data_IF_961245153141
#
_entry.id   IF_961245153141
#
_cell.length_a   1.000
_cell.length_b   1.000
_cell.length_c   1.000
_cell.angle_alpha   90.00
_cell.angle_beta   90.00
_cell.angle_gamma   90.00
#
_symmetry.space_group_name_H-M   'P 1'
#
loop_
_entity.id
_entity.type
_entity.pdbx_description
1 polymer ?
#
# COMPACT_ATOMS: atom_id res chain seq x y z
N UNK A 1 11.67 0.13 28.67
CA UNK A 1 10.18 -0.68 27.90
C UNK A 1 9.10 -0.14 27.52
N UNK A 2 8.76 -0.89 26.81
CA UNK A 2 7.42 -0.14 25.94
C UNK A 2 6.39 -0.87 26.48
N UNK A 3 5.41 0.34 26.54
CA UNK A 3 4.21 -0.39 27.46
C UNK A 3 3.13 0.09 26.63
N UNK A 4 1.89 -0.57 26.33
CA UNK A 4 0.12 -0.50 25.98
C UNK A 4 0.00 0.99 26.49
N UNK A 5 -0.33 2.10 25.40
CA UNK A 5 -1.34 3.12 25.61
C UNK A 5 -2.24 2.86 26.49
N UNK A 6 -2.92 3.73 27.45
CA UNK A 6 -4.11 3.46 28.07
C UNK A 6 -5.20 3.72 26.78
N UNK A 7 -5.16 4.37 25.96
CA UNK A 7 -6.12 4.65 24.56
C UNK A 7 -6.13 3.81 24.00
N UNK A 8 -4.76 2.66 23.94
CA UNK A 8 -5.27 1.30 23.00
C UNK A 8 -5.87 0.05 23.76
N UNK A 9 -5.56 0.30 25.24
CA UNK A 9 -6.26 -0.48 26.26
C UNK A 9 -7.37 -0.63 26.28
N UNK A 10 -7.89 0.71 26.47
CA UNK A 10 -9.35 1.03 26.72
C UNK A 10 -10.11 0.74 25.14
N UNK A 11 -9.50 0.74 23.77
CA UNK A 11 -10.17 -0.18 22.43
C UNK A 11 -10.25 -1.21 22.35
N UNK A 12 -9.09 -1.98 23.21
CA UNK A 12 -9.52 -3.62 23.46
C UNK A 12 -10.50 -3.94 24.09
N UNK A 13 -10.33 -3.13 25.42
CA UNK A 13 -11.66 -3.44 26.42
C UNK A 13 -13.27 -3.08 26.02
N UNK A 14 -12.95 -2.15 25.10
CA UNK A 14 -14.13 -2.16 24.22
C UNK A 14 -14.56 -2.74 22.91
N UNK A 15 -13.84 -3.62 22.65
CA UNK A 15 -13.96 -4.37 21.17
C UNK A 15 -14.95 -5.41 20.87
N UNK A 16 -15.47 -5.87 22.06
CA UNK A 16 -16.71 -6.93 22.13
C UNK A 16 -18.03 -5.80 21.71
N UNK A 17 -17.89 -4.30 22.26
CA UNK A 17 -18.62 -3.69 22.22
C UNK A 17 -19.27 -2.95 20.67
N UNK A 18 -18.22 -2.75 20.06
CA UNK A 18 -18.23 -2.82 18.22
C UNK A 18 -18.28 -4.40 17.55
N UNK A 19 -18.15 -5.50 17.97
CA UNK A 19 -18.86 -6.26 17.28
C UNK A 19 -20.44 -6.75 17.86
N UNK A 20 -20.72 -6.02 18.76
CA UNK A 20 -21.95 -6.30 18.98
C UNK A 20 -22.92 -5.07 18.28
N UNK A 21 -22.17 -4.12 18.41
CA UNK A 21 -22.88 -2.86 16.99
C UNK A 21 -22.84 -3.07 15.78
N UNK A 22 -21.76 -3.72 15.76
CA UNK A 22 -21.37 -3.69 14.27
C UNK A 22 -22.78 -5.28 13.71
N UNK A 23 -22.87 -6.33 14.43
CA UNK A 23 -23.83 -7.44 14.27
C UNK A 23 -25.14 -6.79 14.15
N UNK A 24 -25.52 -5.82 15.23
CA UNK A 24 -26.61 -5.29 15.58
C UNK A 24 -27.39 -4.51 14.46
N UNK A 25 -26.13 -3.78 13.55
CA UNK A 25 -26.10 -2.87 12.27
C UNK A 25 -26.53 -3.46 11.00
N UNK A 26 -26.10 -4.82 11.26
CA UNK A 26 -25.86 -5.28 10.10
C UNK A 26 -27.01 -6.78 9.66
N UNK A 27 -28.15 -6.90 11.12
CA UNK A 27 -29.59 -7.15 11.03
C UNK A 27 -30.51 -6.36 11.06
N UNK A 28 -30.20 -5.40 11.02
CA UNK A 28 -31.54 -3.45 11.19
C UNK A 28 -31.26 -3.00 9.86
N UNK A 29 -30.42 -2.07 10.31
CA UNK A 29 -30.06 -0.86 9.32
C UNK A 29 -28.98 -0.73 8.13
N UNK A 30 -28.64 -1.96 8.53
CA UNK A 30 -27.60 -1.68 7.54
C UNK A 30 -25.88 -1.38 8.21
N UNK A 31 -25.01 -1.63 7.83
CA UNK A 31 -24.01 -1.17 8.33
C UNK A 31 -23.39 0.03 7.42
N UNK A 32 -22.26 0.71 7.70
CA UNK A 32 -21.86 1.66 6.77
C UNK A 32 -21.28 0.72 5.86
N UNK A 33 -20.63 -0.09 5.63
CA UNK A 33 -20.03 -0.87 4.86
C UNK A 33 -21.47 -1.83 3.92
N UNK A 34 -21.99 -2.00 4.54
CA UNK A 34 -23.19 -2.93 3.95
C UNK A 34 -23.55 -1.45 2.67
N UNK A 35 -24.02 -0.74 3.50
CA UNK A 35 -24.55 0.45 2.38
C UNK A 35 -23.89 1.15 1.08
N UNK A 36 -22.80 1.29 1.37
CA UNK A 36 -21.74 1.79 0.35
C UNK A 36 -21.07 1.02 -0.46
N UNK A 37 -20.48 -0.60 -0.15
CA UNK A 37 -19.77 -0.94 -1.21
C UNK A 37 -20.54 -2.67 -1.16
N UNK A 38 -20.67 -3.19 -1.98
CA UNK A 38 -21.71 -4.11 -2.50
C UNK A 38 -20.70 -5.47 -2.34
N UNK A 39 -19.47 -5.50 -1.88
CA UNK A 39 -18.65 -6.65 -1.48
C UNK A 39 -19.16 -6.77 0.22
N UNK A 40 -19.75 -6.18 1.02
CA UNK A 40 -20.22 -5.98 1.98
C UNK A 40 -21.15 -7.14 2.48
N UNK A 41 -22.17 -6.59 1.07
CA UNK A 41 -23.58 -7.39 1.17
C UNK A 41 -23.16 -8.77 1.17
N UNK A 42 -24.02 -9.27 2.24
CA UNK A 42 -24.36 -10.80 2.66
C UNK A 42 -23.48 -11.54 3.68
N UNK A 43 -21.99 -10.36 3.84
CA UNK A 43 -21.24 -11.18 4.65
C UNK A 43 -20.91 -10.20 5.97
N UNK A 44 -21.88 -10.53 7.21
CA UNK A 44 -21.56 -10.44 8.19
C UNK A 44 -19.73 -10.09 9.23
N UNK A 45 -18.96 -11.57 8.63
CA UNK A 45 -17.92 -11.78 8.58
C UNK A 45 -16.94 -10.44 8.59
N UNK A 46 -16.87 -9.92 7.12
CA UNK A 46 -16.31 -8.94 6.36
C UNK A 46 -17.13 -7.83 7.38
N UNK A 47 -17.68 -7.37 7.33
CA UNK A 47 -18.45 -6.30 7.76
C UNK A 47 -17.88 -5.92 9.74
N UNK A 48 -18.41 -6.95 9.92
CA UNK A 48 -17.64 -7.17 12.17
C UNK A 48 -16.17 -7.25 11.65
N UNK A 49 -15.27 -7.53 11.52
CA UNK A 49 -13.89 -7.69 10.54
C UNK A 49 -13.61 -6.13 11.00
N UNK A 50 -14.00 -5.38 9.88
CA UNK A 50 -13.42 -4.37 9.67
C UNK A 50 -14.08 -3.54 10.44
N UNK A 51 -14.95 -3.27 11.09
CA UNK A 51 -15.39 -2.14 12.33
C UNK A 51 -14.48 -2.89 13.38
N UNK A 52 -14.02 -4.26 13.77
CA UNK A 52 -12.46 -4.36 14.71
C UNK A 52 -11.47 -3.70 14.36
N UNK A 53 -11.31 -3.68 13.33
CA UNK A 53 -9.71 -3.25 12.31
C UNK A 53 -10.14 -2.03 12.87
N UNK A 54 -11.17 -1.01 12.26
CA UNK A 54 -11.50 0.45 12.47
C UNK A 54 -11.07 0.77 14.14
N UNK A 55 -12.16 0.07 14.67
CA UNK A 55 -12.30 0.41 16.38
C UNK A 55 -11.04 0.70 16.56
N UNK A 56 -9.90 -0.15 16.26
CA UNK A 56 -8.70 -0.30 16.79
C UNK A 56 -7.15 0.50 16.05
N UNK A 57 -7.81 0.71 14.62
CA UNK A 57 -6.60 1.65 13.78
C UNK A 57 -6.43 2.93 14.31
N UNK A 58 -7.27 3.86 14.59
CA UNK A 58 -7.39 5.13 14.78
C UNK A 58 -6.68 5.48 16.20
N UNK A 59 -6.03 4.89 17.05
CA UNK A 59 -5.77 4.87 18.84
C UNK A 59 -4.60 3.96 18.90
N UNK A 60 -3.61 3.77 17.94
CA UNK A 60 -2.50 3.31 18.27
C UNK A 60 -1.40 4.23 18.41
N UNK A 61 -0.03 4.24 19.57
CA UNK A 61 0.72 5.24 19.18
C UNK A 61 1.81 4.13 18.28
N UNK A 62 3.06 4.61 17.91
CA UNK A 62 4.39 4.34 17.43
C UNK A 62 4.49 2.49 19.04
N UNK A 63 4.70 2.76 19.62
CA UNK A 63 4.77 1.61 20.92
C UNK A 63 3.86 0.99 20.51
N UNK A 64 2.23 0.79 21.02
CA UNK A 64 1.35 0.45 20.85
C UNK A 64 1.66 -0.79 19.27
N UNK A 65 1.50 0.30 18.62
CA UNK A 65 1.93 -1.06 17.22
C UNK A 65 3.66 -1.65 17.67
N UNK A 66 4.51 -1.22 18.05
CA UNK A 66 5.90 -2.29 18.43
C UNK A 66 4.96 -3.33 19.15
N UNK A 67 4.64 -3.01 19.97
CA UNK A 67 4.23 -4.45 20.74
C UNK A 67 3.17 -4.99 20.31
N UNK A 68 1.57 -4.93 19.97
CA UNK A 68 0.80 -5.18 19.63
C UNK A 68 0.53 -5.94 18.05
N UNK A 69 0.94 -4.73 16.72
CA UNK A 69 0.36 -5.38 15.82
C UNK A 69 2.05 -5.67 14.97
N UNK A 70 3.05 -5.26 15.40
CA UNK A 70 4.67 -5.67 15.30
C UNK A 70 4.50 -7.51 15.05
N UNK A 71 4.05 -8.03 13.99
CA UNK A 71 4.53 -9.30 14.14
C UNK A 71 5.46 -9.20 13.07
N UNK A 72 7.08 -10.01 13.08
CA UNK A 72 7.79 -9.96 12.38
C UNK A 72 7.39 -10.91 10.59
N UNK A 73 7.57 -9.48 10.15
CA UNK A 73 6.92 -9.79 8.78
C UNK A 73 7.21 -11.57 8.53
N UNK A 74 8.62 -12.15 8.20
CA UNK A 74 8.84 -13.12 8.41
C UNK A 74 7.98 -14.43 9.58
N UNK A 75 6.88 -14.15 10.54
CA UNK A 75 6.21 -15.07 11.26
C UNK A 75 5.04 -15.46 9.90
N UNK A 76 5.03 -13.93 9.76
CA UNK A 76 3.65 -14.07 8.45
C UNK A 76 4.15 -14.89 7.47
N UNK A 77 5.14 -14.81 7.00
CA UNK A 77 5.89 -15.77 5.58
C UNK A 77 6.01 -16.58 6.14
N UNK A 78 6.78 -17.49 7.07
CA UNK A 78 6.12 -18.38 7.51
C UNK A 78 4.73 -19.52 7.76
N UNK A 79 4.03 -18.55 8.45
CA UNK A 79 2.22 -18.62 8.09
C UNK A 79 2.16 -18.99 6.69
N UNK A 80 2.41 -18.75 5.45
CA UNK A 80 2.12 -18.97 4.45
C UNK A 80 2.76 -19.34 3.96
N UNK A 81 4.02 -20.20 4.17
CA UNK A 81 5.11 -20.82 3.33
C UNK A 81 4.57 -21.78 2.77
N UNK A 82 3.80 -22.66 3.49
CA UNK A 82 3.16 -24.22 2.32
C UNK A 82 1.96 -23.81 1.61
N UNK A 83 1.06 -22.02 1.49
CA UNK A 83 0.20 -21.77 0.97
C UNK A 83 0.25 -22.33 -0.33
N UNK A 84 -0.63 -22.47 -1.44
CA UNK A 84 -1.18 -22.85 -2.98
C UNK A 84 -0.46 -21.41 -3.83
N UNK A 85 -0.91 -20.59 -2.86
CA UNK A 85 -0.07 -18.99 -3.34
C UNK A 85 1.02 -18.66 -3.21
N UNK A 86 2.18 -19.82 -2.53
CA UNK A 86 3.58 -19.14 -2.41
C UNK A 86 4.49 -20.37 -2.76
N UNK A 87 3.37 -21.69 -2.75
CA UNK A 87 4.71 -22.63 -3.25
C UNK A 87 5.57 -22.39 -4.69
N UNK A 88 6.54 -22.01 -5.09
CA UNK A 88 7.04 -22.15 -6.34
C UNK A 88 7.63 -20.63 -6.06
N UNK A 89 7.00 -19.85 -5.09
CA UNK A 89 7.80 -18.75 -5.21
C UNK A 89 9.46 -18.77 -4.53
N UNK A 90 10.45 -18.36 -5.69
CA UNK A 90 11.77 -18.46 -5.06
C UNK A 90 12.20 -17.04 -4.15
N UNK A 91 12.43 -17.36 -2.60
CA UNK A 91 12.83 -16.68 -1.80
C UNK A 91 12.27 -16.46 -1.22
N UNK A 92 10.66 -17.05 -1.06
CA UNK A 92 9.73 -16.51 -0.26
C UNK A 92 9.79 -16.56 0.90
N UNK A 93 9.54 -15.43 1.93
CA UNK A 93 10.20 -14.78 3.10
C UNK A 93 11.76 -15.00 3.83
N UNK A 94 12.57 -15.28 3.02
CA UNK A 94 13.79 -15.27 2.94
C UNK A 94 14.54 -13.82 3.57
N UNK A 95 14.78 -13.71 4.42
CA UNK A 95 15.61 -12.10 5.21
C UNK A 95 16.65 -11.81 4.03
N UNK A 96 16.29 -10.66 3.40
CA UNK A 96 17.85 -9.90 2.53
C UNK A 96 18.69 -9.99 3.41
N UNK A 97 18.91 -9.30 4.68
CA UNK A 97 19.89 -8.99 5.38
C UNK A 97 19.32 -8.59 6.97
N UNK A 98 19.79 -8.32 8.26
CA UNK A 98 19.77 -8.65 9.35
C UNK A 98 19.33 -7.19 9.75
N UNK A 99 19.07 -6.17 9.37
CA UNK A 99 18.95 -4.76 9.45
C UNK A 99 17.15 -4.05 9.19
N UNK A 100 16.20 -4.81 9.12
CA UNK A 100 15.00 -4.41 8.44
C UNK A 100 14.39 -3.44 9.81
N UNK A 101 14.47 -1.98 8.85
CA UNK A 101 13.49 -0.88 9.54
C UNK A 101 12.72 -0.50 8.89
N UNK A 102 11.65 0.14 9.62
CA UNK A 102 10.63 1.14 9.07
C UNK A 102 10.93 1.99 8.59
N UNK A 103 12.11 2.24 8.99
CA UNK A 103 12.15 3.99 8.34
C UNK A 103 12.79 4.15 7.64
N UNK A 104 12.38 5.29 6.85
CA UNK A 104 13.13 6.10 6.18
C UNK A 104 14.94 6.14 6.43
N UNK A 105 15.86 5.63 5.23
CA UNK A 105 15.28 5.05 4.13
C UNK A 105 15.63 3.90 3.69
N UNK A 106 15.47 2.78 4.98
CA UNK A 106 15.84 1.31 4.84
C UNK A 106 14.89 0.93 3.94
N UNK A 107 13.66 0.91 3.58
CA UNK A 107 12.98 0.01 2.68
C UNK A 107 13.26 0.42 1.21
N UNK A 108 13.49 1.81 0.83
CA UNK A 108 14.17 1.73 -0.54
C UNK A 108 15.78 1.13 -0.64
N UNK A 109 16.49 1.27 0.55
CA UNK A 109 17.74 0.45 0.20
C UNK A 109 17.02 -1.06 0.16
N UNK A 110 16.90 -1.79 0.50
CA UNK A 110 16.41 -3.01 0.58
C UNK A 110 15.66 -3.41 -0.87
N UNK A 111 14.78 -2.48 -1.07
CA UNK A 111 13.63 -3.24 -2.38
C UNK A 111 15.00 -2.97 -4.05
N UNK A 112 15.86 -1.80 -3.85
CA UNK A 112 16.70 -1.74 -4.84
C UNK A 112 17.70 -2.63 -5.04
N UNK A 113 18.33 -3.13 -3.29
CA UNK A 113 19.14 -4.09 -3.70
C UNK A 113 18.02 -5.65 -3.70
N UNK A 114 16.87 -6.13 -3.94
CA UNK A 114 16.18 -6.80 -4.21
C UNK A 114 15.75 -7.00 -5.80
N UNK A 115 15.88 -5.63 -6.46
CA UNK A 115 15.47 -5.26 -7.71
C UNK A 115 16.64 -5.35 -8.44
N UNK A 116 18.04 -4.96 -7.82
CA UNK A 116 19.44 -5.45 -8.40
C UNK A 116 19.87 -7.12 -8.77
N UNK A 117 19.65 -7.64 -7.60
CA UNK A 117 19.53 -9.35 -7.48
C UNK A 117 18.32 -9.81 -8.62
N UNK A 118 17.44 -9.54 -8.65
CA UNK A 118 16.33 -10.04 -10.09
C UNK A 118 17.31 -9.60 -10.88
N UNK A 119 17.52 -8.48 -11.72
CA UNK A 119 18.85 -7.95 -12.82
C UNK A 119 19.66 -8.98 -12.96
N UNK A 120 20.35 -9.02 -12.12
CA UNK A 120 21.62 -9.85 -12.20
C UNK A 120 21.12 -11.70 -12.02
N UNK A 121 19.96 -11.68 -11.87
CA UNK A 121 19.45 -13.30 -11.92
C UNK A 121 18.71 -13.12 -13.80
N UNK A 122 18.85 -11.92 -14.43
CA UNK A 122 18.59 -12.30 -15.86
C UNK A 122 17.22 -11.64 -15.75
N UNK A 123 16.57 -10.97 -14.68
CA UNK A 123 15.11 -10.75 -15.21
C UNK A 123 15.11 -9.37 -15.98
N UNK A 124 14.39 -8.76 -16.78
CA UNK A 124 15.10 -7.61 -17.72
C UNK A 124 13.36 -6.95 -17.73
N UNK A 125 12.50 -7.77 -17.40
CA UNK A 125 10.94 -7.49 -17.63
C UNK A 125 10.09 -7.61 -15.93
N UNK A 126 10.99 -6.26 -15.25
CA UNK A 126 10.17 -6.34 -13.78
C UNK A 126 8.60 -5.52 -13.66
N UNK A 127 8.03 -5.76 -13.13
CA UNK A 127 6.21 -5.30 -12.88
C UNK A 127 6.67 -4.76 -11.49
N UNK A 128 6.80 -3.90 -10.87
CA UNK A 128 6.07 -2.92 -9.69
C UNK A 128 4.21 -3.31 -9.45
N UNK A 129 4.69 -3.83 -8.24
CA UNK A 129 2.94 -3.84 -7.98
C UNK A 129 3.04 -3.33 -6.31
N UNK A 130 2.09 -2.26 -5.99
CA UNK A 130 2.29 -1.75 -4.08
C UNK A 130 0.83 -1.53 -4.05
N UNK A 131 0.46 -1.48 -2.96
CA UNK A 131 -0.58 -1.20 -2.24
C UNK A 131 -0.32 0.12 -1.00
N UNK A 132 -1.00 1.18 -0.93
CA UNK A 132 -1.03 1.94 0.72
C UNK A 132 0.69 2.58 0.27
N UNK A 133 1.70 1.86 1.05
CA UNK A 133 2.90 2.43 1.98
C UNK A 133 3.69 1.81 0.61
N UNK A 134 2.98 0.59 0.10
CA UNK A 134 4.17 -0.05 -1.26
C UNK A 134 4.02 0.80 -2.12
N UNK A 135 3.18 1.78 -2.79
CA UNK A 135 2.86 2.06 -3.42
C UNK A 135 4.09 3.36 -3.49
N UNK A 136 3.85 3.99 -2.59
CA UNK A 136 5.40 5.13 -2.07
C UNK A 136 6.21 4.51 -2.40
N UNK A 137 6.75 3.49 -2.03
CA UNK A 137 7.97 2.23 -2.07
C UNK A 137 8.10 2.20 -3.37
N UNK A 138 7.40 1.77 -4.17
CA UNK A 138 7.09 1.67 -5.65
C UNK A 138 7.74 2.84 -6.55
N UNK A 139 6.73 4.09 -6.09
CA UNK A 139 7.44 5.05 -6.67
C UNK A 139 8.49 6.07 -6.26
N UNK A 140 9.33 5.58 -5.25
CA UNK A 140 10.56 6.05 -4.53
C UNK A 140 11.91 4.99 -5.53
N UNK A 141 11.12 4.03 -5.98
CA UNK A 141 12.21 2.66 -6.39
C UNK A 141 12.09 3.21 -7.77
N UNK A 142 11.01 3.56 -8.68
CA UNK A 142 11.11 3.89 -9.96
C UNK A 142 11.85 5.05 -10.03
N UNK A 143 11.57 6.18 -9.35
CA UNK A 143 12.48 7.54 -9.20
C UNK A 143 13.96 7.29 -9.12
N UNK A 144 14.28 6.18 -8.05
CA UNK A 144 15.63 6.05 -7.64
C UNK A 144 16.37 5.87 -8.93
N UNK A 145 15.48 4.39 -9.85
CA UNK A 145 16.14 4.34 -11.11
C UNK A 145 16.44 5.69 -12.08
N UNK A 146 15.08 6.17 -12.44
CA UNK A 146 15.22 7.37 -13.56
C UNK A 146 16.13 8.25 -12.93
N UNK A 147 16.15 8.52 -12.01
CA UNK A 147 16.74 9.46 -11.60
C UNK A 147 18.19 10.12 -10.85
N UNK A 148 19.18 9.14 -11.51
CA UNK A 148 20.32 8.34 -10.71
C UNK A 148 20.96 9.24 -9.93
N UNK A 149 21.70 10.44 -10.33
CA UNK A 149 22.45 11.40 -10.13
C UNK A 149 21.18 11.92 -8.54
N UNK A 150 20.23 12.61 -8.71
CA UNK A 150 19.23 12.90 -7.72
C UNK A 150 19.68 12.49 -6.58
N UNK A 151 19.44 10.84 -6.86
CA UNK A 151 19.50 9.69 -6.42
C UNK A 151 20.49 9.20 -5.34
N UNK A 152 21.26 9.29 -6.18
CA UNK A 152 23.44 9.55 -5.68
C UNK A 152 23.40 10.82 -4.53
N UNK A 153 23.39 12.06 -5.16
CA UNK A 153 23.11 13.00 -4.04
C UNK A 153 22.18 13.09 -2.88
N UNK A 154 21.65 12.69 -2.84
CA UNK A 154 20.07 12.75 -1.98
C UNK A 154 20.76 11.35 -0.95
N UNK A 155 20.45 9.96 -1.64
CA UNK A 155 20.96 8.94 -0.61
C UNK A 155 22.62 8.83 -0.03
N UNK A 156 23.67 9.49 -0.19
CA UNK A 156 25.21 9.24 0.07
C UNK A 156 24.90 9.82 1.29
N UNK A 157 24.02 10.63 1.35
CA UNK A 157 23.95 11.06 3.02
C UNK A 157 23.72 10.17 4.35
N UNK A 158 23.29 8.84 3.56
CA UNK A 158 22.84 7.95 4.70
C UNK A 158 23.95 6.65 4.90
N UNK A 159 24.98 6.88 5.34
CA UNK A 159 25.99 6.51 5.34
C UNK A 159 26.27 5.17 6.19
N UNK A 160 25.20 4.76 6.54
CA UNK A 160 24.49 3.22 7.44
C UNK A 160 24.51 2.35 6.25
N UNK A 161 24.43 2.67 5.08
CA UNK A 161 23.82 1.95 3.88
C UNK A 161 24.79 1.56 2.45
N UNK A 162 24.80 0.38 2.42
CA UNK A 162 26.06 0.51 1.28
C UNK A 162 25.37 0.69 -0.42
N UNK A 163 25.25 1.76 -0.67
CA UNK A 163 24.62 1.58 -1.60
C UNK A 163 24.89 2.10 -2.96
N UNK A 164 24.19 1.04 -4.06
CA UNK A 164 24.79 0.72 -5.23
C UNK A 164 23.87 1.65 -6.32
N UNK A 165 24.54 2.52 -6.81
CA UNK A 165 24.30 3.80 -8.04
C UNK A 165 24.76 2.98 -9.35
N UNK A 166 24.57 1.97 -9.45
CA UNK A 166 25.55 1.45 -10.87
C UNK A 166 23.46 1.64 -11.58
N UNK A 167 23.64 1.86 -13.16
CA UNK A 167 22.35 1.41 -13.59
C UNK A 167 21.53 0.35 -13.88
N UNK A 168 20.17 0.46 -13.34
CA UNK A 168 19.68 -0.45 -13.21
C UNK A 168 18.58 -0.04 -15.02
N UNK A 169 17.90 -1.60 -15.10
CA UNK A 169 16.69 -1.26 -15.94
C UNK A 169 15.21 -0.65 -15.71
N UNK A 170 14.43 0.06 -16.22
CA UNK A 170 13.56 0.83 -15.42
C UNK A 170 12.43 -0.12 -15.56
N UNK A 171 11.39 -0.62 -14.34
CA UNK A 171 10.13 -0.77 -14.46
C UNK A 171 9.46 -0.53 -15.59
N UNK A 172 9.13 -0.99 -16.58
CA UNK A 172 7.57 -0.36 -18.02
C UNK A 172 6.65 -0.45 -17.44
N UNK A 173 6.19 -1.22 -15.75
CA UNK A 173 4.81 -1.99 -15.99
C UNK A 173 4.50 -1.56 -14.25
N UNK A 174 3.44 -0.79 -13.93
CA UNK A 174 3.27 -0.93 -12.11
C UNK A 174 2.01 -0.49 -12.37
N UNK A 175 1.46 -1.27 -10.74
CA UNK A 175 0.24 -1.44 -10.16
C UNK A 175 -0.06 -0.64 -9.17
N UNK A 176 -0.84 0.02 -8.89
CA UNK A 176 -0.70 0.80 -7.42
C UNK A 176 -1.93 0.70 -7.17
N UNK A 177 -2.31 0.19 -5.55
CA UNK A 177 -3.50 -0.11 -5.39
C UNK A 177 -3.37 0.85 -4.10
N UNK A 178 -4.77 1.79 -3.68
CA UNK A 178 -5.08 2.65 -2.90
C UNK A 178 -3.62 3.22 -2.52
N UNK A 179 -2.52 4.06 -3.32
CA UNK A 179 -1.63 4.88 -3.23
C UNK A 179 -1.51 5.85 -2.03
N UNK A 180 -0.60 5.85 -1.05
CA UNK A 180 -0.23 6.50 -0.04
C UNK A 180 1.13 7.35 -0.64
N UNK A 181 0.68 8.57 -0.89
CA UNK A 181 1.81 9.04 -1.58
C UNK A 181 2.13 10.81 -1.62
N UNK A 182 1.13 10.92 0.07
CA UNK A 182 1.54 12.21 0.47
C UNK A 182 1.53 12.00 2.11
N UNK A 183 2.52 11.21 2.60
CA UNK A 183 2.97 10.47 3.77
C UNK A 183 2.42 11.08 5.26
N UNK A 184 3.26 12.52 5.09
CA UNK A 184 3.39 13.66 6.28
C UNK A 184 2.07 14.64 6.06
N UNK A 185 1.46 14.57 4.71
CA UNK A 185 0.29 15.64 4.64
C UNK A 185 -1.08 15.37 5.21
N UNK A 186 -1.64 15.96 5.73
CA UNK A 186 -2.92 16.03 6.38
C UNK A 186 -3.86 15.99 5.22
N UNK A 187 -4.77 14.58 4.98
CA UNK A 187 -5.38 14.25 4.01
C UNK A 187 -6.42 15.51 4.21
N UNK A 188 -7.06 15.55 2.81
CA UNK A 188 -8.21 16.50 2.68
C UNK A 188 -9.62 15.90 2.32
N UNK A 189 -10.72 16.02 3.15
CA UNK A 189 -11.53 15.18 2.86
C UNK A 189 -12.87 15.97 1.90
N UNK A 190 -12.98 15.31 1.17
CA UNK A 190 -14.13 16.26 0.17
C UNK A 190 -16.04 15.62 1.35
N UNK A 191 -16.61 16.78 1.68
CA UNK A 191 -17.77 16.94 2.63
C UNK A 191 -18.98 16.00 2.42
N UNK A 192 -18.54 15.64 0.97
CA UNK A 192 -20.21 14.88 0.29
C UNK A 192 -20.23 12.82 0.57
N UNK A 193 -18.31 13.08 1.36
CA UNK A 193 -18.70 11.26 2.07
C UNK A 193 -18.70 11.41 3.20
N UNK A 194 -19.24 10.50 3.49
CA UNK A 194 -18.98 9.54 4.74
C UNK A 194 -17.53 8.44 5.07
N UNK A 195 -16.46 9.14 5.82
CA UNK A 195 -15.41 8.46 5.99
C UNK A 195 -15.35 7.26 7.04
N UNK A 196 -16.35 7.17 7.42
CA UNK A 196 -16.75 6.21 9.03
C UNK A 196 -16.54 4.93 8.05
N UNK A 197 -15.20 4.14 8.84
CA UNK A 197 -14.88 2.86 8.79
C UNK A 197 -14.05 2.21 7.98
N UNK A 198 -13.05 3.75 7.38
CA UNK A 198 -12.09 3.56 6.57
C UNK A 198 -10.90 3.62 7.36
N UNK A 199 -10.01 2.66 6.60
CA UNK A 199 -8.74 2.52 7.18
C UNK A 199 -7.70 3.10 6.95
N UNK A 200 -7.71 4.21 5.90
CA UNK A 200 -6.72 4.85 6.07
C UNK A 200 -6.31 5.80 7.04
N UNK A 201 -4.84 6.64 7.20
CA UNK A 201 -4.91 7.35 7.72
C UNK A 201 -5.44 8.55 8.35
N UNK A 202 -6.35 9.16 8.79
CA UNK A 202 -6.73 10.52 8.89
C UNK A 202 -6.09 11.77 9.01
N UNK A 203 -4.57 11.47 9.37
CA UNK A 203 -3.70 13.07 9.75
C UNK A 203 -2.00 12.22 9.14
N UNK A 204 -1.13 12.88 9.23
CA UNK A 204 0.50 12.69 9.15
C UNK A 204 1.05 11.85 10.50
N UNK A 205 0.74 11.71 11.30
CA UNK A 205 1.12 10.53 12.34
C UNK A 205 2.64 9.37 11.64
N UNK A 206 1.86 8.70 10.60
CA UNK A 206 2.72 7.60 10.19
C UNK A 206 3.60 8.07 9.34
N UNK A 207 3.42 9.30 8.41
CA UNK A 207 4.61 10.02 7.69
C UNK A 207 5.81 10.34 8.90
N UNK A 208 5.10 11.38 9.71
CA UNK A 208 6.20 11.78 10.87
C UNK A 208 7.28 10.51 11.47
N UNK A 209 6.11 9.31 11.29
CA UNK A 209 7.11 8.13 12.22
C UNK A 209 7.86 7.45 10.97
N UNK A 210 7.09 7.60 9.80
CA UNK A 210 8.33 6.88 8.65
C UNK A 210 9.88 7.81 8.45
N UNK A 211 9.68 8.83 8.89
CA UNK A 211 10.76 9.89 8.06
C UNK A 211 11.73 10.01 9.64
N UNK A 212 11.03 9.68 10.74
CA UNK A 212 11.76 9.45 11.79
C UNK A 212 12.78 11.60 12.12
N UNK A 213 11.95 12.49 12.05
CA UNK A 213 12.07 13.23 12.65
C UNK A 213 13.47 14.17 11.28
N UNK A 214 13.43 13.59 10.21
CA UNK A 214 14.18 14.27 9.48
C UNK A 214 13.07 15.58 8.45
N UNK A 215 13.95 16.47 7.72
CA UNK A 215 13.41 17.68 7.09
C UNK A 215 12.73 17.11 6.62
N UNK A 216 11.34 17.47 6.09
CA UNK A 216 10.78 16.70 5.01
C UNK A 216 10.72 17.45 3.73
N UNK A 217 11.53 18.78 3.42
CA UNK A 217 11.85 19.49 2.35
C UNK A 217 13.30 18.28 2.02
N UNK A 218 13.97 17.95 2.66
CA UNK A 218 15.19 16.76 2.56
C UNK A 218 14.91 15.45 1.96
N UNK A 219 13.61 14.95 2.59
CA UNK A 219 13.43 13.76 2.38
C UNK A 219 12.38 13.75 0.92
N UNK A 220 11.61 14.99 0.71
CA UNK A 220 10.32 15.43 -0.18
C UNK A 220 10.88 14.42 -1.83
N UNK A 221 11.68 14.67 -2.53
CA UNK A 221 11.73 13.79 -3.74
C UNK A 221 11.63 12.30 -3.84
N UNK A 222 11.71 11.69 -2.65
CA UNK A 222 11.61 10.48 -2.40
C UNK A 222 10.70 9.81 -1.65
N UNK A 223 9.63 10.44 -1.15
CA UNK A 223 8.96 10.57 0.15
C UNK A 223 7.07 11.15 -0.39
N UNK A 224 7.01 12.38 -1.10
CA UNK A 224 6.37 12.76 -1.18
C UNK A 224 6.10 13.81 -2.62
N UNK A 225 5.10 12.46 -3.80
CA UNK A 225 4.96 12.71 -5.14
C UNK A 225 4.07 13.78 -5.11
N UNK A 226 3.60 14.36 -4.66
CA UNK A 226 2.22 15.56 -5.05
C UNK A 226 2.76 17.10 -5.01
N UNK A 227 3.63 17.07 -4.54
CA UNK A 227 4.42 18.54 -4.35
C UNK A 227 5.37 18.98 -5.64
N UNK A 228 5.40 18.51 -6.54
CA UNK A 228 6.24 18.73 -8.21
C UNK A 228 5.80 18.77 -9.56
N UNK A 229 6.00 19.25 -10.23
CA UNK A 229 5.49 19.00 -11.61
C UNK A 229 6.44 17.97 -12.27
N UNK A 230 5.33 17.57 -13.79
CA UNK A 230 6.06 16.25 -14.46
C UNK A 230 7.45 16.53 -14.76
N UNK A 231 7.72 17.41 -15.19
CA UNK A 231 9.19 17.55 -16.02
C UNK A 231 9.96 17.00 -14.94
N UNK A 232 10.32 17.51 -14.01
CA UNK A 232 11.49 17.26 -12.90
C UNK A 232 11.07 16.38 -12.08
N UNK A 233 10.02 15.18 -12.05
CA UNK A 233 9.92 14.18 -11.29
C UNK A 233 9.43 12.99 -11.81
N UNK A 234 8.76 12.80 -13.23
CA UNK A 234 8.19 11.67 -13.70
C UNK A 234 8.32 11.68 -15.25
N UNK A 235 9.43 12.60 -15.99
CA UNK A 235 9.13 12.75 -17.23
C UNK A 235 9.64 11.47 -17.75
N UNK A 236 10.92 11.32 -16.84
CA UNK A 236 12.16 9.79 -17.30
C UNK A 236 11.83 8.62 -16.71
N UNK A 237 10.48 8.86 -15.80
CA UNK A 237 9.84 7.36 -15.24
C UNK A 237 9.12 6.46 -15.95
N UNK A 238 9.68 5.64 -16.91
CA UNK A 238 9.28 5.01 -17.70
C UNK A 238 7.46 4.12 -17.58
N UNK A 239 7.18 4.06 -16.47
CA UNK A 239 5.57 3.25 -16.17
C UNK A 239 5.14 4.64 -16.26
N UNK A 240 5.24 5.79 -16.24
CA UNK A 240 4.32 7.03 -16.21
C UNK A 240 4.59 7.50 -17.52
N UNK A 241 5.70 7.49 -18.13
CA UNK A 241 5.88 8.86 -19.14
C UNK A 241 5.56 7.85 -20.50
N UNK A 242 4.55 6.87 -20.55
CA UNK A 242 3.91 6.78 -21.84
C UNK A 242 4.42 5.50 -22.47
N UNK A 243 5.78 5.26 -22.38
CA UNK A 243 6.94 3.99 -22.67
C UNK A 243 6.01 2.88 -22.10
N UNK A 244 5.79 3.05 -21.04
CA UNK A 244 4.82 2.12 -20.26
C UNK A 244 3.38 2.09 -19.93
N UNK A 245 2.99 1.27 -18.62
CA UNK A 245 1.64 0.98 -18.56
C UNK A 245 1.56 1.38 -17.03
N UNK A 246 0.45 2.29 -16.53
CA UNK A 246 0.31 1.92 -14.73
C UNK A 246 -1.15 1.71 -14.70
N UNK A 247 -1.55 0.95 -13.55
CA UNK A 247 -2.77 0.38 -13.00
C UNK A 247 -2.90 1.37 -11.77
N UNK A 248 -4.38 1.99 -11.53
CA UNK A 248 -4.53 2.96 -10.65
C UNK A 248 -5.80 2.13 -9.71
N UNK A 249 -5.90 1.84 -8.64
CA UNK A 249 -7.10 1.25 -7.97
C UNK A 249 -7.10 2.20 -6.65
N UNK A 250 -8.50 2.98 -6.88
CA UNK A 250 -8.55 2.86 -5.36
C UNK A 250 -10.23 3.37 -4.94
N UNK A 251 -10.55 3.44 -3.29
CA UNK A 251 -12.11 3.54 -3.03
C UNK A 251 -12.37 5.25 -2.85
N UNK A 252 -13.79 5.54 -3.48
CA UNK A 252 -14.11 6.40 -3.12
C UNK A 252 -14.09 7.15 -2.51
N UNK A 253 -14.31 6.49 -1.14
CA UNK A 253 -14.25 6.94 0.30
C UNK A 253 -12.86 7.00 1.33
N UNK A 254 -12.27 6.94 0.64
CA UNK A 254 -10.28 6.47 0.96
C UNK A 254 -10.28 8.59 1.69
N UNK A 255 -9.74 8.21 2.64
CA UNK A 255 -8.95 9.79 3.43
C UNK A 255 -7.94 10.43 2.32
N UNK A 256 -7.25 9.05 1.93
CA UNK A 256 -6.14 9.71 0.80
C UNK A 256 -6.58 9.75 -0.48
N UNK A 257 -7.82 9.77 -0.81
CA UNK A 257 -8.15 10.37 -2.07
C UNK A 257 -7.44 11.48 -3.28
N UNK A 258 -7.90 12.53 -2.31
CA UNK A 258 -7.51 13.75 -2.98
C UNK A 258 -6.00 13.60 -3.14
N UNK A 259 -5.47 12.90 -2.41
CA UNK A 259 -3.56 13.40 -2.72
C UNK A 259 -3.15 12.01 -4.15
N UNK A 260 -4.20 11.30 -4.03
CA UNK A 260 -4.02 9.80 -5.31
C UNK A 260 -4.44 11.01 -6.64
N UNK A 261 -5.72 12.12 -6.37
CA UNK A 261 -6.05 12.17 -7.28
C UNK A 261 -4.96 13.67 -8.24
N UNK A 262 -4.77 14.18 -7.55
CA UNK A 262 -3.55 15.19 -7.27
C UNK A 262 -2.64 14.44 -8.25
N UNK A 263 -2.15 13.19 -7.71
CA UNK A 263 -1.07 12.73 -8.56
C UNK A 263 -1.11 12.04 -9.61
N UNK A 264 -2.58 12.07 -9.82
CA UNK A 264 -2.71 11.55 -11.02
C UNK A 264 -2.89 13.00 -12.06
N UNK A 265 -3.31 14.07 -11.50
CA UNK A 265 -3.57 15.14 -12.85
C UNK A 265 -1.92 15.89 -12.62
N UNK A 266 -1.15 15.56 -11.71
CA UNK A 266 0.28 15.37 -12.22
C UNK A 266 0.89 14.85 -13.55
N UNK A 267 0.76 13.82 -13.38
CA UNK A 267 1.03 12.34 -14.31
C UNK A 267 0.63 13.08 -15.79
N UNK A 268 -1.09 13.19 -15.44
CA UNK A 268 -1.74 13.05 -17.02
C UNK A 268 -1.94 14.32 -17.76
N UNK A 269 -1.99 15.94 -16.91
CA UNK A 269 -2.11 16.63 -17.30
C UNK A 269 -1.06 17.50 -18.31
N UNK A 270 0.05 17.14 -17.63
CA UNK A 270 1.72 17.84 -17.63
C UNK A 270 2.04 16.55 -18.18
N UNK A 271 2.17 15.41 -18.63
CA UNK A 271 2.82 14.35 -19.13
C UNK A 271 1.96 13.17 -20.22
N UNK A 272 2.80 12.27 -20.57
CA UNK A 272 2.06 11.42 -22.17
C UNK A 272 1.43 10.23 -20.96
N UNK A 273 1.19 10.25 -20.25
CA UNK A 273 1.23 8.78 -19.26
C UNK A 273 -0.24 7.84 -19.55
N UNK A 274 0.32 6.42 -19.95
CA UNK A 274 -0.89 5.82 -20.26
C UNK A 274 -1.18 5.20 -19.11
N UNK A 275 -2.45 6.12 -18.15
CA UNK A 275 -2.86 5.32 -16.92
C UNK A 275 -4.32 4.98 -16.87
N UNK A 276 -4.48 3.56 -16.37
CA UNK A 276 -5.74 2.98 -16.34
C UNK A 276 -6.11 3.41 -14.46
N UNK A 277 -6.98 4.40 -14.72
CA UNK A 277 -7.52 4.61 -13.51
C UNK A 277 -9.28 4.25 -12.80
N UNK A 278 -9.42 3.44 -11.91
CA UNK A 278 -10.45 2.82 -11.94
C UNK A 278 -10.70 2.94 -9.77
N UNK A 279 -12.14 3.81 -10.00
CA UNK A 279 -12.63 3.88 -8.54
C UNK A 279 -13.84 3.39 -8.04
N UNK A 280 -13.43 2.24 -7.22
CA UNK A 280 -14.26 1.57 -6.67
C UNK A 280 -15.88 2.07 -5.59
N UNK A 281 -16.95 2.59 -6.47
CA UNK A 281 -18.09 2.68 -5.50
C UNK A 281 -17.77 2.79 -3.79
N UNK A 282 -18.20 3.41 -3.54
CA UNK A 282 -18.09 3.28 -1.84
C UNK A 282 -16.84 2.07 -1.05
N UNK A 283 -15.77 2.07 -1.87
CA UNK A 283 -14.63 1.89 -1.31
C UNK A 283 -13.73 2.13 -0.09
N UNK A 284 -13.09 1.50 0.51
CA UNK A 284 -12.03 2.27 1.51
C UNK A 284 -10.61 1.88 1.40
N UNK A 285 -10.09 2.61 1.79
CA UNK A 285 -8.67 2.05 1.55
C UNK A 285 -8.13 1.23 1.83
N UNK A 286 -7.58 0.73 0.65
CA UNK A 286 -7.13 -1.08 0.39
C UNK A 286 -8.23 -1.63 0.41
N UNK A 287 -9.25 -2.16 -0.36
CA UNK A 287 -10.09 -3.01 0.01
C UNK A 287 -9.46 -4.33 -0.90
N UNK A 288 -8.77 -3.90 -1.83
CA UNK A 288 -8.25 -5.98 -2.26
C UNK A 288 -7.40 -6.44 -0.96
N UNK A 289 -6.61 -5.57 -0.03
CA UNK A 289 -5.90 -6.57 0.72
C UNK A 289 -6.97 -6.55 2.25
N UNK A 290 -7.85 -4.98 2.47
CA UNK A 290 -8.41 -5.63 3.68
C UNK A 290 -9.60 -6.70 3.80
N UNK A 291 -10.05 -6.35 2.33
CA UNK A 291 -11.66 -7.08 2.37
C UNK A 291 -11.57 -7.94 1.52
N UNK A 292 -11.07 -8.03 -0.20
CA UNK A 292 -10.95 -8.92 -0.79
C UNK A 292 -10.32 -10.13 -0.59
N UNK A 293 -8.91 -10.13 -0.15
CA UNK A 293 -8.09 -11.26 0.18
C UNK A 293 -8.33 -12.45 1.29
N UNK A 294 -9.96 -11.36 1.99
CA UNK A 294 -10.68 -12.32 3.27
C UNK A 294 -10.69 -13.78 2.35
N UNK A 295 -11.28 -13.72 1.06
CA UNK A 295 -11.85 -14.66 0.46
C UNK A 295 -10.98 -15.59 0.19
N UNK A 296 -9.70 -15.35 -0.22
CA UNK A 296 -8.45 -16.13 -0.44
C UNK A 296 -7.80 -16.65 0.79
N UNK A 297 -7.69 -15.70 2.45
CA UNK A 297 -7.28 -16.49 2.88
C UNK A 297 -7.39 -18.13 3.49
N UNK A 298 -7.99 -19.02 3.15
CA UNK A 298 -8.30 -20.30 3.39
C UNK A 298 -7.88 -21.14 3.24
N UNK A 299 -7.19 -22.48 3.05
CA UNK A 299 -6.48 -23.34 2.05
C UNK A 299 -7.44 -23.03 0.47
N UNK A 300 -9.29 -23.59 0.90
CA UNK A 300 -9.74 -23.60 -0.40
C UNK A 300 -10.17 -21.55 -1.06
N UNK A 301 -9.99 -21.22 -0.61
CA UNK A 301 -9.58 -20.08 -0.60
C UNK A 301 -8.21 -19.19 -1.50
N UNK A 302 -7.44 -19.75 -0.98
CA UNK A 302 -6.16 -19.75 -1.88
C UNK A 302 -6.26 -20.65 -3.02
N UNK A 303 -6.84 -22.02 -3.06
CA UNK A 303 -7.38 -23.05 -4.30
C UNK A 303 -8.14 -22.37 -5.55
N UNK A 304 -8.88 -21.48 -4.86
CA UNK A 304 -10.00 -20.82 -5.76
C UNK A 304 -8.94 -19.27 -6.45
N UNK A 305 -8.35 -18.83 -5.49
CA UNK A 305 -7.41 -18.04 -6.43
C UNK A 305 -6.36 -18.29 -7.08
N UNK A 306 -5.63 -19.48 -7.15
CA UNK A 306 -4.76 -20.11 -8.34
C UNK A 306 -5.42 -20.79 -9.41
N UNK A 307 -7.37 -21.11 -9.24
CA UNK A 307 -7.95 -21.35 -10.00
C UNK A 307 -8.58 -20.20 -11.25
N UNK A 308 -7.83 -18.91 -10.05
CA UNK A 308 -8.65 -17.64 -11.21
C UNK A 308 -9.83 -17.24 -10.65
N UNK A 309 -10.46 -17.88 -9.50
CA UNK A 309 -11.80 -17.27 -9.94
C UNK A 309 -11.99 -15.84 -8.92
N UNK A 310 -11.83 -15.05 -9.74
CA UNK A 310 -12.06 -13.43 -9.11
C UNK A 310 -12.65 -12.77 -9.96
N UNK A 311 -13.94 -13.34 -10.80
CA UNK A 311 -14.61 -12.65 -11.59
C UNK A 311 -15.53 -11.64 -10.70
N UNK A 312 -16.18 -12.07 -9.38
CA UNK A 312 -16.56 -11.13 -8.39
C UNK A 312 -16.04 -9.97 -7.90
N UNK A 313 -14.62 -10.13 -8.07
CA UNK A 313 -13.73 -8.88 -7.20
C UNK A 313 -13.62 -7.84 -7.99
N UNK A 314 -14.01 -6.85 -7.57
CA UNK A 314 -13.66 -5.60 -8.02
C UNK A 314 -12.17 -5.19 -8.56
N UNK A 315 -10.94 -5.24 -7.54
CA UNK A 315 -9.66 -5.21 -7.52
C UNK A 315 -9.12 -6.42 -8.11
N UNK A 316 -9.12 -7.42 -7.52
CA UNK A 316 -8.18 -8.52 -8.30
C UNK A 316 -8.80 -8.56 -9.91
N UNK A 317 -9.75 -8.85 -10.29
CA UNK A 317 -10.18 -8.76 -11.62
C UNK A 317 -9.54 -7.72 -12.64
N UNK A 318 -9.73 -6.31 -12.16
CA UNK A 318 -8.26 -5.18 -12.87
C UNK A 318 -6.83 -6.05 -13.09
N UNK A 319 -6.33 -6.13 -11.17
CA UNK A 319 -5.01 -6.32 -11.68
C UNK A 319 -4.86 -7.76 -12.38
N UNK A 320 -5.63 -8.93 -12.26
CA UNK A 320 -5.27 -9.60 -13.61
C UNK A 320 -5.55 -9.58 -14.80
N UNK A 321 -6.67 -8.22 -14.77
CA UNK A 321 -6.50 -8.11 -16.39
C UNK A 321 -5.53 -7.03 -16.90
N UNK A 322 -4.73 -6.66 -16.21
CA UNK A 322 -3.74 -5.45 -16.44
C UNK A 322 -2.82 -6.71 -16.72
N UNK A 323 -2.42 -7.70 -15.71
CA UNK A 323 -0.85 -7.87 -15.66
C UNK A 323 -1.16 -9.32 -17.41
N UNK A 324 -2.36 -9.71 -16.88
CA UNK A 324 -2.90 -10.29 -18.26
C UNK A 324 -2.41 -9.80 -19.56
N UNK A 325 -2.26 -8.74 -19.91
CA UNK A 325 -2.02 -8.11 -21.43
C UNK A 325 -0.76 -7.03 -21.10
N UNK A 326 0.41 -7.58 -20.10
CA UNK A 326 1.39 -6.38 -20.37
C UNK A 326 2.61 -7.84 -20.18
N UNK A 327 2.22 -8.98 -19.87
CA UNK A 327 2.82 -10.33 -19.66
C UNK A 327 2.97 -10.80 -20.63
#
# INVERSE_FOLDING_TARGET
MATFSLRFLSRLITMPVAILVSVIKYYTVGTIFQRTNKEFKGSLYKNTHLCVLNHLANNYTRDDVALFMYMPVTRLFEKFKLSPLTVGLNGFGDKINNRTSWIYPTQINEAIAAYRAMVEQGYDDIILVGDSCGVNLSAAVARFIAYLDEAREHFSKFTDFDWDFSPLPQPQNVVMISPWLEPYTKPVLDPNFDYSGDLGAPDSTMGDWYIEGLDKSDVAPFVRFTDNDYASQWANVDSVNGKGRTLYIYGEREHLRHGIENFIDVITKDGDGKLEVYVEDGGIHDGLFYVESLDYMSARGAQNAVEGKFESKYAYSLVGKFLGEVL
#
